data_IF_645214298840
#
_entry.id   IF_645214298840
#
_cell.length_a   1.000
_cell.length_b   1.000
_cell.length_c   1.000
_cell.angle_alpha   90.00
_cell.angle_beta   90.00
_cell.angle_gamma   90.00
#
_symmetry.space_group_name_H-M   'P 1'
#
loop_
_entity.id
_entity.type
_entity.pdbx_description
1 polymer ?
#
# COMPACT_ATOMS: atom_id res chain seq x y z
N UNK A 1 1.97 -56.34 -6.30
CA UNK A 1 1.60 -55.53 -5.80
C UNK A 1 2.69 -54.73 -4.99
N UNK A 2 3.52 -53.51 -5.45
CA UNK A 2 4.49 -52.90 -5.18
C UNK A 2 4.60 -51.28 -5.57
N UNK A 3 4.59 -50.60 -4.10
CA UNK A 3 5.15 -49.02 -4.44
C UNK A 3 5.61 -48.53 -5.63
N UNK A 4 4.20 -47.42 -5.35
CA UNK A 4 4.37 -46.37 -6.18
C UNK A 4 3.60 -45.52 -5.76
N UNK A 5 3.12 -44.75 -4.67
CA UNK A 5 2.37 -43.77 -4.54
C UNK A 5 3.13 -42.50 -4.30
N UNK A 6 4.05 -42.04 -4.81
CA UNK A 6 4.55 -40.84 -4.74
C UNK A 6 3.87 -39.67 -4.03
N UNK A 7 3.69 -39.22 -2.91
CA UNK A 7 2.88 -37.59 -2.71
C UNK A 7 3.62 -36.95 -3.02
N UNK A 8 3.68 -36.24 -3.97
CA UNK A 8 3.51 -34.82 -4.91
C UNK A 8 2.77 -33.71 -4.01
N UNK A 9 3.12 -33.78 -2.99
CA UNK A 9 2.41 -32.69 -2.52
C UNK A 9 2.85 -31.39 -3.18
N UNK A 10 2.75 -30.73 -3.99
CA UNK A 10 3.60 -29.47 -4.04
C UNK A 10 3.17 -28.71 -3.44
N UNK A 11 3.67 -28.31 -2.54
CA UNK A 11 3.82 -27.24 -1.83
C UNK A 11 3.77 -26.16 -2.68
N UNK A 12 2.50 -24.96 -2.13
CA UNK A 12 2.40 -24.02 -3.35
C UNK A 12 3.52 -23.36 -2.36
N UNK A 13 4.49 -23.38 -3.20
CA UNK A 13 5.83 -22.04 -3.25
C UNK A 13 4.85 -20.74 -3.05
N UNK A 14 4.51 -20.53 -2.16
CA UNK A 14 3.43 -19.24 -1.83
C UNK A 14 4.52 -18.61 -1.93
N UNK A 15 5.08 -17.59 -3.32
CA UNK A 15 5.67 -16.78 -3.39
C UNK A 15 5.74 -15.92 -2.66
N UNK A 16 6.17 -15.82 -1.67
CA UNK A 16 6.05 -14.60 -0.48
C UNK A 16 6.07 -13.30 -1.86
N UNK A 17 5.27 -12.36 -2.08
CA UNK A 17 5.09 -11.75 -3.17
C UNK A 17 5.49 -10.40 -2.26
N UNK A 18 7.18 -9.94 -2.24
CA UNK A 18 7.54 -9.12 -1.74
C UNK A 18 6.27 -8.06 -1.39
N UNK A 19 5.87 -7.76 -0.60
CA UNK A 19 4.64 -6.44 -1.09
C UNK A 19 6.07 -5.46 -0.63
N UNK A 20 6.20 -4.30 -1.99
CA UNK A 20 6.94 -3.87 -2.13
C UNK A 20 6.09 -2.71 -1.14
N UNK A 21 6.97 -2.28 0.09
CA UNK A 21 6.25 -1.21 1.35
C UNK A 21 5.27 -0.29 0.40
N UNK A 22 6.22 0.16 -0.89
CA UNK A 22 5.74 1.63 -1.32
C UNK A 22 4.37 0.86 -2.64
N UNK A 23 4.08 -0.08 -2.87
CA UNK A 23 3.20 -0.30 -3.72
C UNK A 23 1.95 -0.59 -2.81
N UNK A 24 2.25 -1.24 -1.76
CA UNK A 24 0.58 -1.44 -0.80
C UNK A 24 0.49 0.07 -0.09
N UNK A 25 1.54 1.01 0.13
CA UNK A 25 1.38 2.27 0.64
C UNK A 25 0.79 3.13 -0.60
N UNK A 26 0.80 3.16 -2.11
CA UNK A 26 0.00 3.36 -3.15
C UNK A 26 -1.27 3.20 -3.22
N UNK A 27 -1.33 1.52 -3.05
CA UNK A 27 -2.72 1.20 -3.04
C UNK A 27 -3.93 2.05 -1.69
N UNK A 28 -3.12 2.05 -0.86
CA UNK A 28 -3.78 2.13 0.49
C UNK A 28 -4.49 4.08 0.21
N UNK A 29 -3.05 4.52 -0.24
CA UNK A 29 -3.99 5.93 -0.80
C UNK A 29 -4.95 6.10 -1.37
N UNK A 30 -4.85 4.74 -2.87
CA UNK A 30 -5.68 5.37 -3.74
C UNK A 30 -7.38 4.72 -2.57
N UNK A 31 -7.46 4.09 -2.26
CA UNK A 31 -8.55 3.24 -1.22
C UNK A 31 -9.00 4.37 -0.79
N UNK A 32 -8.15 5.12 0.24
CA UNK A 32 -8.78 6.35 1.09
C UNK A 32 -9.24 7.43 0.08
N UNK A 33 -8.48 8.06 -0.75
CA UNK A 33 -8.35 8.53 -1.76
C UNK A 33 -10.13 8.16 -2.36
N UNK A 34 -10.11 7.26 -2.66
CA UNK A 34 -11.72 6.91 -3.09
C UNK A 34 -12.85 6.80 -2.31
N UNK A 35 -12.68 6.33 -1.38
CA UNK A 35 -13.27 6.41 -0.08
C UNK A 35 -14.11 7.88 0.43
N UNK A 36 -12.63 9.00 0.84
CA UNK A 36 -13.21 10.63 0.83
C UNK A 36 -13.92 11.21 -0.77
N UNK A 37 -13.39 10.69 -1.77
CA UNK A 37 -14.83 11.21 -2.94
C UNK A 37 -16.01 10.49 -2.69
N UNK A 38 -16.57 9.23 -2.27
CA UNK A 38 -17.84 8.68 -2.48
C UNK A 38 -18.64 9.75 -0.99
N UNK A 39 -17.58 9.59 0.01
CA UNK A 39 -18.54 10.50 1.22
C UNK A 39 -18.37 11.79 0.94
N UNK A 40 -17.58 12.77 0.25
CA UNK A 40 -18.32 13.93 -0.37
C UNK A 40 -18.85 14.25 -1.32
N UNK A 41 -19.44 12.34 -1.88
CA UNK A 41 -20.47 12.87 -3.01
C UNK A 41 -21.94 12.84 -1.67
N UNK A 42 -21.81 11.92 -0.80
CA UNK A 42 -22.66 11.59 0.07
C UNK A 42 -23.18 12.80 0.74
N UNK A 43 -22.14 13.67 1.53
CA UNK A 43 -22.69 14.88 1.83
C UNK A 43 -23.39 15.70 1.15
N UNK A 44 -22.89 16.08 0.10
CA UNK A 44 -23.67 16.80 -0.86
C UNK A 44 -25.08 16.48 -1.61
N UNK A 45 -25.42 15.21 -0.89
CA UNK A 45 -26.48 14.80 -0.92
C UNK A 45 -27.10 14.89 0.40
N UNK A 46 -26.97 15.34 1.35
CA UNK A 46 -27.59 15.69 2.80
C UNK A 46 -26.89 14.78 3.49
N UNK A 47 -26.16 14.03 3.63
CA UNK A 47 -25.97 13.57 4.60
C UNK A 47 -24.36 13.98 5.09
N UNK A 48 -25.01 15.07 5.86
CA UNK A 48 -23.96 16.32 6.70
C UNK A 48 -23.41 15.28 7.73
N UNK A 49 -24.01 13.87 8.60
CA UNK A 49 -24.00 13.58 9.83
C UNK A 49 -22.06 12.79 9.09
N UNK A 50 -21.68 12.65 7.88
CA UNK A 50 -20.21 12.02 7.60
C UNK A 50 -19.06 12.90 7.42
N UNK A 51 -19.38 14.41 7.60
CA UNK A 51 -18.48 15.18 8.15
C UNK A 51 -17.70 14.73 9.10
N UNK A 52 -17.23 14.04 10.16
CA UNK A 52 -16.13 13.56 10.83
C UNK A 52 -15.58 12.92 10.20
N UNK A 53 -16.43 11.86 9.47
CA UNK A 53 -15.49 11.00 8.31
C UNK A 53 -15.04 11.42 7.83
N UNK A 54 -15.27 12.40 6.60
CA UNK A 54 -14.49 12.49 6.08
C UNK A 54 -13.07 13.54 6.66
N UNK A 55 -13.57 14.60 7.83
CA UNK A 55 -12.09 14.95 8.45
C UNK A 55 -11.12 14.07 8.65
N UNK A 56 -11.98 12.80 8.76
CA UNK A 56 -10.63 11.71 9.46
C UNK A 56 -9.67 11.03 8.32
N UNK A 57 -10.83 11.21 7.26
CA UNK A 57 -10.31 10.47 6.51
C UNK A 57 -9.05 11.51 5.49
N UNK A 58 -9.47 12.98 5.48
CA UNK A 58 -8.57 13.76 4.98
C UNK A 58 -7.50 13.77 5.46
N UNK A 59 -6.97 13.77 7.31
CA UNK A 59 -6.04 13.18 8.25
C UNK A 59 -5.11 11.61 7.86
N UNK A 60 -5.82 10.80 7.59
CA UNK A 60 -5.37 9.62 6.99
C UNK A 60 -4.49 9.47 5.93
N UNK A 61 -5.08 10.37 4.82
CA UNK A 61 -4.34 10.58 3.51
C UNK A 61 -3.43 11.93 3.89
N UNK A 62 -3.09 12.65 4.62
CA UNK A 62 -1.93 13.68 5.06
C UNK A 62 -0.91 13.07 5.40
N UNK A 63 -1.36 11.83 6.68
CA UNK A 63 -0.39 11.27 7.15
C UNK A 63 0.03 9.76 6.07
N UNK A 64 -0.63 9.55 4.88
CA UNK A 64 0.24 8.55 3.92
C UNK A 64 0.83 9.47 3.59
N UNK A 65 0.49 10.30 2.69
CA UNK A 65 1.37 11.23 1.19
C UNK A 65 2.61 11.37 2.32
N UNK A 66 2.55 12.25 3.74
CA UNK A 66 3.78 12.19 4.52
C UNK A 66 4.80 10.83 4.49
N UNK A 67 4.17 9.82 4.63
CA UNK A 67 4.87 8.37 4.92
C UNK A 67 5.69 8.33 3.09
N UNK A 68 4.97 8.65 2.38
CA UNK A 68 5.28 8.29 0.72
C UNK A 68 6.55 9.46 0.43
N UNK A 69 6.50 10.43 1.06
CA UNK A 69 7.63 11.33 0.80
C UNK A 69 8.85 11.04 1.89
N UNK A 70 8.77 10.76 2.46
CA UNK A 70 9.31 10.09 3.96
C UNK A 70 10.35 9.23 3.06
N UNK A 71 9.76 8.23 2.38
CA UNK A 71 10.42 7.09 1.84
C UNK A 71 10.83 7.20 0.63
N UNK A 72 10.28 8.24 -0.19
CA UNK A 72 10.96 8.56 -1.65
C UNK A 72 12.02 9.36 -0.75
N UNK A 73 12.46 10.25 -0.30
CA UNK A 73 13.65 11.13 0.52
C UNK A 73 14.53 9.94 0.96
N UNK A 74 13.78 9.08 1.69
CA UNK A 74 15.40 7.80 2.26
C UNK A 74 15.77 7.06 0.80
N UNK A 75 14.70 6.53 -0.32
CA UNK A 75 15.17 5.99 -1.50
C UNK A 75 16.38 6.70 -2.18
N UNK A 76 16.33 8.12 -2.44
CA UNK A 76 16.70 9.21 -2.53
C UNK A 76 18.40 8.88 -2.03
N UNK A 77 18.47 9.37 -0.76
CA UNK A 77 19.61 9.17 -0.10
C UNK A 77 20.21 7.56 0.00
N UNK A 78 19.60 6.88 -0.22
CA UNK A 78 20.12 5.74 -0.15
C UNK A 78 20.78 4.83 -1.52
N UNK A 79 19.82 5.64 -2.31
CA UNK A 79 20.90 5.71 -4.02
C UNK A 79 21.59 6.64 -4.27
N UNK A 80 22.24 7.69 -3.43
CA UNK A 80 23.32 8.22 -3.58
C UNK A 80 24.09 8.16 -2.30
N UNK A 81 23.81 7.55 -1.44
CA UNK A 81 24.86 7.16 -0.52
C UNK A 81 25.67 5.93 -0.74
N UNK A 82 24.98 4.92 -1.99
CA UNK A 82 25.33 3.83 -2.69
C UNK A 82 26.46 4.45 -3.21
N UNK A 83 27.90 4.40 -2.77
CA UNK A 83 29.26 4.45 -3.80
C UNK A 83 28.98 3.79 -5.16
N UNK A 84 29.58 4.19 -6.14
CA UNK A 84 29.61 3.82 -7.49
C UNK A 84 30.60 2.51 -7.14
N UNK A 85 29.61 1.46 -7.57
CA UNK A 85 30.63 0.35 -7.18
C UNK A 85 30.31 0.02 -8.90
N UNK A 86 31.03 0.97 -9.73
CA UNK A 86 31.49 0.92 -11.19
C UNK A 86 32.78 1.50 -11.08
N UNK A 87 33.80 0.90 -11.23
CA UNK A 87 34.22 -0.38 -12.29
C UNK A 87 35.48 -0.88 -11.47
#
# INVERSE_FOLDING_TARGET
MSTRHAARAAAPDTAHIRQDPTASLHRKIDRVRHARAKIAQKITRGEEWMLPLLKRFNAELAQLEETQDLLLQAAEIASHAAPHRAA
#
